data_IF_777690399351
#
_entry.id   IF_777690399351
#
_cell.length_a   1.000
_cell.length_b   1.000
_cell.length_c   1.000
_cell.angle_alpha   90.00
_cell.angle_beta   90.00
_cell.angle_gamma   90.00
#
_symmetry.space_group_name_H-M   'P 1'
#
loop_
_entity.id
_entity.type
_entity.pdbx_description
1 polymer ?
#
# COMPACT_ATOMS: atom_id res chain seq x y z
N UNK A 1 -29.98 16.41 6.51
CA UNK A 1 -29.25 16.71 7.89
C UNK A 1 -28.98 15.39 8.70
N UNK A 2 -30.33 15.09 9.51
CA UNK A 2 -30.35 13.82 9.96
C UNK A 2 -29.29 12.74 9.53
N UNK A 3 -29.86 12.44 8.58
CA UNK A 3 -29.00 11.02 7.62
C UNK A 3 -27.65 11.01 7.46
N UNK A 4 -27.23 12.04 7.59
CA UNK A 4 -26.04 12.44 7.09
C UNK A 4 -24.67 12.35 8.41
N UNK A 5 -25.59 13.09 9.46
CA UNK A 5 -25.27 13.03 10.63
C UNK A 5 -24.95 11.73 11.31
N UNK A 6 -26.15 10.94 10.88
CA UNK A 6 -25.65 9.47 11.40
C UNK A 6 -24.54 8.61 11.04
N UNK A 7 -24.67 8.76 9.16
CA UNK A 7 -23.28 8.37 8.81
C UNK A 7 -21.99 8.65 9.44
N UNK A 8 -22.12 10.30 9.61
CA UNK A 8 -20.90 10.75 10.10
C UNK A 8 -20.50 10.19 11.78
N UNK A 9 -21.87 9.85 12.67
CA UNK A 9 -21.43 9.06 13.59
C UNK A 9 -21.15 7.51 14.00
N UNK A 10 -21.91 7.12 12.80
CA UNK A 10 -21.07 5.74 12.49
C UNK A 10 -20.08 5.22 11.94
N UNK A 11 -19.79 6.18 10.74
CA UNK A 11 -18.10 6.27 10.45
C UNK A 11 -17.04 6.69 11.65
N UNK A 12 -17.39 7.35 12.57
CA UNK A 12 -16.59 7.87 13.42
C UNK A 12 -16.72 6.65 14.02
N UNK A 13 -17.57 5.94 14.84
CA UNK A 13 -17.95 5.19 15.59
C UNK A 13 -17.12 3.79 15.08
N UNK A 14 -16.94 3.49 13.81
CA UNK A 14 -16.76 2.24 12.86
C UNK A 14 -15.11 2.51 13.09
N UNK A 15 -14.38 3.70 12.87
CA UNK A 15 -13.11 4.55 12.76
C UNK A 15 -12.01 4.14 14.03
N UNK A 16 -13.21 4.52 15.13
CA UNK A 16 -12.39 4.15 16.82
C UNK A 16 -12.48 2.78 16.88
N UNK A 17 -13.72 1.49 16.69
CA UNK A 17 -13.44 0.70 16.69
C UNK A 17 -12.60 -0.35 15.97
N UNK A 18 -12.19 0.15 14.77
CA UNK A 18 -11.07 -0.71 14.20
C UNK A 18 -9.68 0.14 13.91
N UNK A 19 -9.84 1.68 14.66
CA UNK A 19 -8.36 2.14 14.63
C UNK A 19 -7.88 2.38 15.86
N UNK A 20 -9.05 3.06 16.79
CA UNK A 20 -8.49 3.62 18.00
C UNK A 20 -7.73 3.19 18.85
N UNK A 21 -7.48 1.88 18.84
CA UNK A 21 -6.95 1.44 19.70
C UNK A 21 -5.15 1.25 19.15
N UNK A 22 -5.58 1.18 18.15
CA UNK A 22 -3.85 1.02 17.51
C UNK A 22 -3.69 2.98 17.14
N UNK A 23 -4.63 3.55 17.00
CA UNK A 23 -3.78 5.42 17.11
C UNK A 23 -3.31 5.74 18.36
N UNK A 24 -4.12 5.16 19.36
CA UNK A 24 -3.88 5.39 20.48
C UNK A 24 -2.24 4.67 21.07
N UNK A 25 -1.91 3.35 20.17
CA UNK A 25 -0.46 2.97 20.89
C UNK A 25 0.42 3.80 20.19
N UNK A 26 0.03 4.52 18.49
CA UNK A 26 1.00 5.10 18.12
C UNK A 26 1.34 6.53 18.78
N UNK A 27 0.26 7.36 19.19
CA UNK A 27 -0.05 8.27 20.49
C UNK A 27 1.36 8.06 21.69
N UNK A 28 1.24 6.55 22.15
CA UNK A 28 2.14 6.58 23.05
C UNK A 28 3.70 6.69 22.88
N UNK A 29 3.59 5.76 21.58
CA UNK A 29 5.07 5.23 21.60
C UNK A 29 5.75 6.03 20.62
N UNK A 30 4.92 7.37 19.91
CA UNK A 30 5.38 8.05 19.36
C UNK A 30 4.86 9.19 18.85
N UNK A 31 4.47 9.62 19.97
CA UNK A 31 3.86 11.23 20.04
C UNK A 31 2.70 11.80 18.72
N UNK A 32 2.38 11.06 17.59
CA UNK A 32 1.65 11.20 16.67
C UNK A 32 0.57 10.04 16.41
N UNK A 33 -0.68 10.15 16.70
CA UNK A 33 -1.40 8.64 16.38
C UNK A 33 -1.58 7.83 14.71
N UNK A 34 -0.77 8.71 13.85
CA UNK A 34 -0.74 8.12 12.36
C UNK A 34 0.58 7.79 12.05
N UNK A 35 1.58 8.12 13.11
CA UNK A 35 2.76 7.71 12.90
C UNK A 35 3.14 7.13 11.58
N UNK A 36 4.49 7.20 10.57
CA UNK A 36 4.49 8.60 10.65
C UNK A 36 3.77 9.03 9.43
N UNK A 37 2.16 8.94 9.20
CA UNK A 37 1.37 10.01 8.27
C UNK A 37 1.35 11.37 8.98
N UNK A 38 1.34 12.20 8.25
CA UNK A 38 0.54 13.53 9.18
C UNK A 38 1.86 13.90 9.65
N UNK A 39 3.03 13.95 9.66
CA UNK A 39 3.95 14.48 10.82
C UNK A 39 3.99 15.72 10.27
N UNK A 40 3.71 16.49 9.64
CA UNK A 40 3.77 18.06 9.61
C UNK A 40 2.97 18.64 10.27
N UNK A 41 1.74 17.72 10.76
CA UNK A 41 0.83 18.25 11.68
C UNK A 41 1.11 17.68 13.17
N UNK A 42 1.15 16.51 13.46
CA UNK A 42 1.85 16.13 14.74
C UNK A 42 3.62 16.58 15.26
N UNK A 43 4.17 16.62 14.40
CA UNK A 43 5.95 17.16 14.40
C UNK A 43 6.62 16.16 15.58
N UNK A 44 6.08 14.78 15.45
CA UNK A 44 6.59 13.98 16.39
C UNK A 44 8.49 13.51 16.18
N UNK A 45 9.19 13.66 17.14
CA UNK A 45 10.42 13.57 16.56
C UNK A 45 11.29 12.27 16.41
N UNK A 46 10.27 11.35 16.24
CA UNK A 46 10.38 10.09 15.81
C UNK A 46 11.04 10.08 14.42
N UNK A 47 10.22 11.27 13.60
CA UNK A 47 10.20 11.35 12.26
C UNK A 47 10.85 12.63 11.61
N UNK A 48 10.44 12.91 10.26
CA UNK A 48 11.18 14.11 9.81
C UNK A 48 9.89 14.99 10.26
N UNK A 49 10.25 16.38 10.23
CA UNK A 49 8.79 17.65 10.30
C UNK A 49 7.84 17.91 8.85
N UNK A 50 7.74 16.51 7.59
CA UNK A 50 7.03 16.46 6.69
C UNK A 50 6.06 15.28 7.28
N UNK A 51 5.02 15.51 6.20
CA UNK A 51 4.10 14.47 6.25
C UNK A 51 4.47 13.08 5.22
N UNK A 52 4.31 11.83 5.92
CA UNK A 52 4.80 11.07 4.84
C UNK A 52 4.38 10.31 4.02
N UNK A 53 4.41 10.70 2.55
CA UNK A 53 3.56 10.13 1.32
C UNK A 53 4.68 9.64 0.19
N UNK A 54 3.75 8.99 -0.85
CA UNK A 54 4.64 8.61 -1.83
C UNK A 54 4.28 10.05 -3.08
N UNK A 55 5.05 10.92 -3.27
CA UNK A 55 4.92 11.86 -4.39
C UNK A 55 5.66 11.14 -5.91
N UNK A 56 5.81 10.29 -5.74
CA UNK A 56 5.78 9.63 -7.27
C UNK A 56 4.74 9.30 -8.34
N UNK A 57 3.32 9.57 -7.70
CA UNK A 57 2.41 9.50 -7.97
C UNK A 57 1.37 10.22 -8.04
N UNK A 58 0.09 10.67 -8.96
CA UNK A 58 -0.43 12.04 -8.83
C UNK A 58 -0.76 12.44 -10.22
N UNK A 59 -1.36 13.43 -10.64
CA UNK A 59 -1.38 14.82 -11.45
C UNK A 59 -0.83 15.56 -11.38
N UNK A 60 0.00 15.86 -12.40
CA UNK A 60 0.98 17.57 -11.79
C UNK A 60 -0.43 18.59 -12.37
N UNK A 61 -1.58 18.52 -12.75
CA UNK A 61 -1.80 19.10 -13.13
C UNK A 61 -3.72 19.12 -13.34
N UNK A 62 -4.33 20.15 -13.63
CA UNK A 62 -5.79 20.16 -13.30
C UNK A 62 -6.04 19.22 -15.09
N UNK A 63 -5.65 19.12 -15.82
CA UNK A 63 -5.40 18.44 -17.13
C UNK A 63 -5.30 16.74 -17.00
N UNK A 64 -3.92 16.70 -16.44
CA UNK A 64 -3.51 15.54 -15.72
C UNK A 64 -4.58 14.64 -14.88
N UNK A 65 -5.13 15.48 -13.68
CA UNK A 65 -6.08 15.14 -13.10
C UNK A 65 -7.50 14.69 -13.70
N UNK A 66 -7.88 15.32 -15.16
CA UNK A 66 -9.31 14.72 -15.40
C UNK A 66 -9.06 13.54 -16.29
N UNK A 67 -7.81 13.77 -16.69
CA UNK A 67 -7.52 12.72 -17.54
C UNK A 67 -7.02 11.40 -17.22
N UNK A 68 -6.42 11.81 -15.93
CA UNK A 68 -5.36 10.13 -14.58
C UNK A 68 -6.68 9.00 -15.48
N UNK A 69 -7.89 8.57 -15.36
CA UNK A 69 -8.23 7.70 -15.25
C UNK A 69 -7.78 7.07 -16.78
N UNK A 70 -7.76 7.44 -17.97
CA UNK A 70 -7.63 7.56 -19.38
C UNK A 70 -5.81 7.14 -19.07
N UNK A 71 -5.19 7.56 -18.78
CA UNK A 71 -3.97 7.21 -18.42
C UNK A 71 -2.92 6.39 -18.06
N UNK A 72 -3.94 5.72 -16.46
CA UNK A 72 -3.87 4.14 -15.78
C UNK A 72 -3.94 3.28 -16.69
N UNK A 73 -4.86 3.53 -17.35
CA UNK A 73 -6.18 2.79 -18.16
C UNK A 73 -5.08 1.90 -19.48
N UNK A 74 -3.87 2.97 -19.85
CA UNK A 74 -3.27 2.26 -21.02
C UNK A 74 -2.02 2.41 -20.47
N UNK A 75 -1.40 3.14 -19.87
CA UNK A 75 -0.12 2.78 -19.03
C UNK A 75 -0.28 2.70 -17.25
N UNK A 76 -0.51 1.72 -16.79
CA UNK A 76 -0.52 1.46 -15.28
C UNK A 76 0.30 2.00 -14.66
N UNK A 77 1.57 1.97 -15.17
CA UNK A 77 2.65 2.74 -14.65
C UNK A 77 2.49 4.35 -13.88
N UNK A 78 1.65 5.09 -14.82
CA UNK A 78 1.70 6.17 -13.80
C UNK A 78 0.64 5.82 -12.63
N UNK A 79 -0.03 5.04 -11.64
CA UNK A 79 -0.30 4.43 -10.68
C UNK A 79 0.02 3.70 -10.04
N UNK A 80 1.04 2.58 -10.51
CA UNK A 80 1.90 1.74 -9.37
C UNK A 80 2.75 1.40 -9.91
N UNK A 81 3.81 0.58 -9.28
CA UNK A 81 4.91 -0.16 -9.44
C UNK A 81 5.24 -0.85 -10.62
N UNK A 82 4.19 -1.68 -11.12
CA UNK A 82 4.31 -2.72 -11.93
C UNK A 82 3.90 -2.30 -12.67
N UNK A 83 3.55 -2.81 -13.95
CA UNK A 83 2.48 -2.75 -14.91
C UNK A 83 1.60 -3.21 -15.25
N UNK A 84 0.71 -2.54 -15.22
CA UNK A 84 -0.84 -2.93 -15.80
C UNK A 84 -2.03 -2.06 -16.61
N UNK A 85 -2.78 -2.62 -16.83
CA UNK A 85 -3.85 -2.54 -17.85
C UNK A 85 -5.41 -2.51 -17.25
N UNK A 86 -6.30 -1.38 -16.71
CA UNK A 86 -7.44 -1.26 -16.05
C UNK A 86 -8.13 -0.11 -17.07
N UNK A 87 -9.28 -0.87 -18.03
CA UNK A 87 -10.09 0.08 -18.63
C UNK A 87 -11.37 0.43 -17.47
N UNK A 88 -11.55 -0.42 -16.45
CA UNK A 88 -12.90 0.33 -16.07
C UNK A 88 -13.43 1.59 -15.80
N UNK A 89 -11.74 2.22 -15.08
CA UNK A 89 -12.36 3.50 -14.32
C UNK A 89 -12.76 4.21 -15.15
N UNK A 90 -11.95 4.48 -16.51
CA UNK A 90 -11.95 5.25 -17.57
C UNK A 90 -13.14 5.36 -18.74
N UNK A 91 -13.71 4.02 -18.62
CA UNK A 91 -14.90 3.60 -18.84
C UNK A 91 -16.02 3.94 -18.34
N UNK A 92 -15.85 3.79 -16.92
CA UNK A 92 -16.81 4.37 -16.09
C UNK A 92 -16.87 6.28 -16.07
N UNK A 93 -15.88 6.41 -16.26
CA UNK A 93 -15.59 8.50 -16.67
C UNK A 93 -16.85 9.01 -17.60
N UNK A 94 -16.33 7.45 -18.75
CA UNK A 94 -17.12 8.29 -19.77
C UNK A 94 -18.86 8.42 -19.92
N UNK A 95 -19.08 6.96 -19.17
CA UNK A 95 -20.38 7.02 -18.65
C UNK A 95 -20.98 7.47 -17.76
N UNK A 96 -20.10 8.16 -16.91
CA UNK A 96 -20.73 9.24 -15.92
C UNK A 96 -21.34 10.17 -16.46
N UNK A 97 -19.97 10.68 -17.58
CA UNK A 97 -20.27 12.04 -18.38
C UNK A 97 -21.71 11.53 -19.42
N UNK A 98 -21.71 11.02 -20.26
CA UNK A 98 -22.74 10.24 -20.95
C UNK A 98 -23.96 10.55 -19.90
N UNK A 99 -24.11 10.07 -18.80
CA UNK A 99 -25.45 9.71 -18.32
C UNK A 99 -25.60 11.15 -17.44
N UNK A 100 -24.79 11.98 -17.22
CA UNK A 100 -25.37 13.59 -16.78
C UNK A 100 -25.56 14.49 -18.33
N UNK A 101 -24.67 14.34 -19.17
CA UNK A 101 -25.46 14.99 -20.33
C UNK A 101 -27.00 14.36 -20.92
N UNK A 102 -26.66 13.19 -20.73
CA UNK A 102 -28.31 12.34 -21.22
C UNK A 102 -29.09 12.93 -20.23
N UNK A 103 -29.17 13.27 -19.00
CA UNK A 103 -30.42 13.56 -17.85
C UNK A 103 -30.66 14.74 -18.02
N UNK A 104 -30.34 15.85 -18.83
CA UNK A 104 -30.86 17.00 -19.32
C UNK A 104 -32.07 16.42 -20.54
N UNK A 105 -32.34 15.35 -21.34
CA UNK A 105 -33.35 15.36 -22.55
C UNK A 105 -34.37 14.27 -22.30
N UNK A 106 -34.71 14.16 -21.10
CA UNK A 106 -35.65 13.10 -21.06
C UNK A 106 -35.93 12.62 -19.12
N UNK A 107 -36.08 13.56 -18.29
CA UNK A 107 -36.29 12.55 -17.17
C UNK A 107 -37.61 11.17 -17.45
N UNK A 108 -36.65 10.54 -17.73
CA UNK A 108 -37.45 8.86 -17.36
C UNK A 108 -37.89 8.15 -15.83
N UNK A 109 -39.05 8.39 -15.81
CA UNK A 109 -39.55 7.69 -14.33
C UNK A 109 -38.57 6.67 -13.66
N UNK A 110 -38.40 5.96 -14.54
CA UNK A 110 -37.08 4.17 -14.07
C UNK A 110 -35.93 4.82 -14.05
N UNK A 111 -35.77 6.34 -13.99
CA UNK A 111 -34.08 6.16 -13.77
C UNK A 111 -33.52 5.74 -12.52
N UNK A 112 -32.46 5.17 -12.29
CA UNK A 112 -31.43 4.86 -11.10
C UNK A 112 -30.96 6.15 -10.25
N UNK A 113 -30.12 6.71 -10.98
CA UNK A 113 -30.04 7.89 -10.44
C UNK A 113 -30.96 8.84 -9.79
N UNK A 114 -32.60 9.18 -10.28
CA UNK A 114 -33.47 9.31 -9.66
C UNK A 114 -33.59 9.35 -7.73
N UNK A 115 -33.46 7.74 -7.91
CA UNK A 115 -33.51 7.37 -6.36
C UNK A 115 -32.18 7.74 -5.78
N UNK A 116 -32.58 8.03 -4.68
CA UNK A 116 -31.37 8.89 -3.58
C UNK A 116 -30.09 7.96 -3.22
N UNK A 117 -30.66 6.67 -3.13
CA UNK A 117 -29.11 5.77 -3.22
C UNK A 117 -28.28 5.54 -4.00
N UNK A 118 -28.80 5.76 -5.29
CA UNK A 118 -27.57 5.62 -6.12
C UNK A 118 -26.93 7.29 -6.35
N UNK A 119 -27.81 8.18 -6.25
CA UNK A 119 -27.00 9.70 -5.93
C UNK A 119 -26.00 9.67 -4.70
N UNK A 120 -26.76 8.70 -3.86
CA UNK A 120 -25.13 8.89 -3.13
C UNK A 120 -24.35 7.90 -3.21
N UNK A 121 -23.99 6.52 -4.03
CA UNK A 121 -23.27 5.79 -4.26
C UNK A 121 -22.10 6.67 -5.27
N UNK A 122 -22.86 7.11 -6.38
CA UNK A 122 -22.00 8.15 -7.16
C UNK A 122 -21.55 9.37 -6.60
N UNK A 123 -22.25 10.03 -5.79
CA UNK A 123 -21.21 11.14 -5.09
C UNK A 123 -20.05 10.33 -3.84
N UNK A 124 -19.97 9.24 -3.43
CA UNK A 124 -19.51 8.46 -2.42
C UNK A 124 -18.30 8.14 -4.10
N UNK A 125 -18.80 7.67 -4.81
CA UNK A 125 -17.44 7.39 -5.87
C UNK A 125 -16.59 8.84 -6.38
N UNK A 126 -17.69 9.36 -6.24
CA UNK A 126 -16.83 10.71 -7.09
C UNK A 126 -15.67 12.06 -5.95
N UNK A 127 -16.43 12.09 -4.67
CA UNK A 127 -15.60 11.74 -3.77
C UNK A 127 -14.21 11.11 -3.01
N UNK A 128 -14.15 9.69 -2.95
CA UNK A 128 -13.52 9.13 -3.06
C UNK A 128 -12.46 8.89 -4.15
N UNK A 129 -12.92 9.12 -5.43
CA UNK A 129 -11.57 9.16 -6.47
C UNK A 129 -11.27 10.40 -6.12
N UNK A 130 -11.76 11.83 -6.10
CA UNK A 130 -10.94 13.07 -5.93
C UNK A 130 -10.11 12.96 -4.41
N UNK A 131 -10.51 12.03 -3.57
CA UNK A 131 -9.67 12.09 -1.73
C UNK A 131 -8.67 11.03 -2.97
N UNK A 132 -8.36 9.72 -3.47
CA UNK A 132 -7.82 9.20 -3.77
C UNK A 132 -6.65 9.82 -4.43
N UNK A 133 -7.26 10.25 -5.25
CA UNK A 133 -6.69 11.70 -6.59
C UNK A 133 -5.21 12.51 -5.74
N UNK A 134 -5.84 13.30 -4.45
CA UNK A 134 -5.25 14.04 -3.60
C UNK A 134 -4.24 13.26 -2.77
N UNK A 135 -4.29 12.46 -2.18
CA UNK A 135 -3.53 11.61 -0.93
C UNK A 135 -3.05 10.34 -1.83
N UNK A 136 -3.03 9.38 -2.58
CA UNK A 136 -2.13 8.78 -3.40
C UNK A 136 -1.91 8.70 -4.28
N UNK A 137 -3.11 8.76 -5.06
CA UNK A 137 -2.70 8.15 -6.71
C UNK A 137 -2.54 6.89 -6.95
N UNK A 138 -2.13 5.84 -6.02
CA UNK A 138 -1.58 4.81 -6.45
C UNK A 138 -3.07 3.74 -6.84
N UNK A 139 -3.03 3.10 -7.49
CA UNK A 139 -4.16 1.93 -8.06
C UNK A 139 -4.35 1.32 -7.19
N UNK A 140 -3.37 0.51 -6.55
CA UNK A 140 -4.08 -1.02 -5.19
C UNK A 140 -4.70 0.23 -4.56
N UNK A 141 -5.06 1.20 -4.21
CA UNK A 141 -6.01 1.74 -3.22
C UNK A 141 -6.90 2.31 -3.53
N UNK A 142 -7.24 2.01 -4.93
CA UNK A 142 -8.78 2.62 -5.84
C UNK A 142 -9.76 1.58 -5.79
N UNK A 143 -9.49 0.55 -4.67
CA UNK A 143 -9.97 -1.31 -4.61
C UNK A 143 -11.92 -0.82 -4.52
N UNK A 144 -12.13 0.33 -3.34
CA UNK A 144 -13.64 0.42 -3.11
C UNK A 144 -14.43 1.33 -4.37
N UNK A 145 -13.45 1.64 -5.19
CA UNK A 145 -14.23 2.64 -6.73
C UNK A 145 -14.51 1.13 -7.52
N UNK A 146 -13.46 0.36 -7.68
CA UNK A 146 -13.15 -0.93 -8.24
C UNK A 146 -14.74 -1.72 -8.10
N UNK A 147 -14.96 -2.24 -7.03
CA UNK A 147 -15.89 -2.64 -6.16
C UNK A 147 -17.00 -1.72 -6.63
N UNK A 148 -17.40 -0.72 -6.53
CA UNK A 148 -18.88 -0.16 -6.92
C UNK A 148 -19.14 -0.07 -8.42
N UNK A 149 -17.73 -0.02 -9.39
CA UNK A 149 -17.82 0.87 -10.53
C UNK A 149 -19.26 -0.17 -11.38
N UNK A 150 -18.71 -1.58 -11.52
CA UNK A 150 -19.62 -2.42 -11.90
C UNK A 150 -21.36 -1.96 -11.80
N UNK A 151 -21.57 -2.04 -10.85
CA UNK A 151 -22.79 -1.07 -10.44
C UNK A 151 -23.19 0.01 -11.08
N UNK A 152 -22.27 1.00 -10.45
CA UNK A 152 -22.56 2.13 -11.27
C UNK A 152 -22.12 2.46 -12.67
N UNK A 153 -21.43 2.16 -13.39
CA UNK A 153 -22.04 1.44 -15.18
C UNK A 153 -23.35 1.12 -15.66
N UNK A 154 -23.26 -0.42 -14.82
CA UNK A 154 -24.67 -0.89 -15.00
C UNK A 154 -26.04 0.45 -14.81
N UNK A 155 -25.65 1.38 -13.59
CA UNK A 155 -26.90 2.66 -13.90
C UNK A 155 -26.75 3.12 -14.87
N UNK A 156 -25.53 3.82 -15.33
CA UNK A 156 -25.43 4.85 -16.26
C UNK A 156 -26.31 3.42 -17.43
N UNK A 157 -25.95 2.54 -17.88
CA UNK A 157 -26.63 2.03 -18.92
C UNK A 157 -28.12 1.90 -19.27
N UNK A 158 -28.41 1.63 -17.94
CA UNK A 158 -29.52 1.44 -17.45
C UNK A 158 -30.45 2.84 -17.59
N UNK A 159 -29.91 4.34 -17.87
CA UNK A 159 -30.10 5.59 -17.51
C UNK A 159 -30.59 5.69 -19.13
N UNK A 160 -29.27 5.53 -20.16
CA UNK A 160 -29.29 5.80 -21.32
C UNK A 160 -29.77 4.67 -22.20
N UNK A 161 -29.76 3.25 -21.72
CA UNK A 161 -30.77 2.42 -22.64
C UNK A 161 -32.24 2.52 -23.00
N UNK A 162 -33.09 2.56 -23.53
CA UNK A 162 -34.31 2.68 -23.79
C UNK A 162 -34.54 1.10 -23.84
N UNK A 163 -34.33 -0.04 -24.68
CA UNK A 163 -35.17 -1.23 -24.19
C UNK A 163 -34.07 -2.34 -23.44
N UNK A 164 -35.27 -3.17 -22.57
CA UNK A 164 -34.20 -4.41 -22.10
C UNK A 164 -33.45 -5.19 -22.27
N UNK A 165 -33.78 -5.35 -24.02
CA UNK A 165 -33.05 -6.38 -24.41
C UNK A 165 -31.35 -5.38 -24.75
N UNK A 166 -31.60 -4.14 -25.16
CA UNK A 166 -30.23 -3.54 -25.36
C UNK A 166 -29.59 -3.34 -24.07
N UNK A 167 -30.06 -3.25 -22.72
CA UNK A 167 -29.56 -2.68 -21.56
C UNK A 167 -28.67 -4.48 -21.23
N UNK A 168 -29.15 -5.03 -21.25
CA UNK A 168 -28.34 -6.45 -21.41
C UNK A 168 -27.29 -6.71 -22.01
N UNK A 169 -27.71 -6.47 -23.33
CA UNK A 169 -26.37 -6.45 -24.98
C UNK A 169 -25.72 -5.76 -23.84
N UNK A 170 -25.55 -4.29 -24.24
CA UNK A 170 -24.48 -3.12 -23.48
C UNK A 170 -24.18 -3.15 -22.33
N UNK A 171 -25.24 -4.25 -21.55
CA UNK A 171 -23.81 -4.50 -19.96
C UNK A 171 -22.95 -5.80 -20.11
N UNK A 172 -23.75 -6.86 -21.26
CA UNK A 172 -23.03 -7.75 -21.36
C UNK A 172 -21.68 -7.64 -22.57
N UNK A 173 -21.67 -6.91 -23.14
CA UNK A 173 -20.67 -6.57 -24.00
C UNK A 173 -19.94 -5.68 -23.17
N UNK A 174 -20.11 -4.43 -22.40
CA UNK A 174 -19.18 -3.96 -21.47
C UNK A 174 -18.24 -4.67 -20.49
N UNK A 175 -19.31 -5.60 -20.16
CA UNK A 175 -18.53 -6.48 -18.58
C UNK A 175 -17.39 -7.52 -19.77
N UNK A 176 -17.64 -8.14 -21.57
CA UNK A 176 -16.72 -8.55 -21.71
C UNK A 176 -15.44 -7.33 -22.10
N UNK A 177 -16.08 -6.08 -22.58
CA UNK A 177 -14.83 -5.55 -22.91
C UNK A 177 -13.97 -5.32 -21.57
N UNK A 178 -14.39 -5.10 -20.77
CA UNK A 178 -13.27 -4.97 -19.72
C UNK A 178 -12.77 -5.93 -18.63
N UNK A 179 -13.40 -6.93 -19.23
CA UNK A 179 -12.51 -8.54 -18.95
C UNK A 179 -11.19 -8.74 -19.66
N UNK A 180 -11.82 -8.82 -21.29
CA UNK A 180 -10.35 -8.71 -22.00
C UNK A 180 -9.43 -7.84 -21.78
N UNK A 181 -10.29 -6.48 -21.96
CA UNK A 181 -8.94 -5.92 -22.11
C UNK A 181 -7.87 -5.32 -20.55
N UNK A 182 -8.55 -6.31 -19.51
CA UNK A 182 -7.65 -5.79 -17.90
C UNK A 182 -6.50 -6.80 -17.77
N UNK A 183 -5.44 -6.39 -18.35
CA UNK A 183 -4.12 -6.76 -17.72
C UNK A 183 -3.99 -7.25 -16.54
N UNK A 184 -4.07 -7.52 -15.47
CA UNK A 184 -4.07 -7.31 -14.04
C UNK A 184 -2.88 -7.23 -13.92
N UNK A 185 -2.32 -6.37 -12.52
CA UNK A 185 -0.57 -5.95 -11.93
C UNK A 185 0.23 -7.25 -11.60
N UNK A 186 0.83 -7.80 -11.22
CA UNK A 186 1.57 -8.49 -10.44
C UNK A 186 2.65 -8.26 -10.30
N UNK A 187 2.81 -8.71 -9.12
CA UNK A 187 4.47 -8.69 -8.25
C UNK A 187 4.67 -10.47 -7.89
N UNK A 188 4.15 -11.35 -8.72
CA UNK A 188 4.53 -12.34 -8.32
C UNK A 188 3.97 -13.55 -7.88
N UNK A 189 3.48 -14.74 -7.71
CA UNK A 189 2.75 -15.51 -7.25
C UNK A 189 3.57 -16.95 -6.74
N UNK A 190 3.44 -17.35 -5.31
CA UNK A 190 4.12 -18.57 -5.15
C UNK A 190 2.57 -19.50 -5.58
N UNK A 191 3.46 -20.85 -5.69
CA UNK A 191 2.24 -22.32 -5.74
C UNK A 191 1.53 -22.25 -4.46
N UNK A 192 0.53 -22.67 -4.35
CA UNK A 192 0.12 -23.07 -3.18
C UNK A 192 0.48 -24.19 -2.71
N UNK A 193 0.73 -23.62 -1.18
CA UNK A 193 1.84 -25.30 -0.12
C UNK A 193 1.29 -25.18 0.97
N UNK A 194 1.86 -26.00 1.92
CA UNK A 194 1.17 -26.24 3.08
C UNK A 194 1.54 -24.89 3.93
N UNK A 195 2.73 -24.06 3.86
CA UNK A 195 2.80 -22.79 4.72
C UNK A 195 3.00 -21.83 3.67
N UNK A 196 2.03 -21.13 3.78
CA UNK A 196 2.34 -19.39 3.36
C UNK A 196 3.59 -18.82 3.56
N UNK A 197 4.52 -18.99 4.46
CA UNK A 197 5.87 -18.45 4.60
C UNK A 197 6.87 -19.11 4.14
N UNK A 198 6.79 -20.08 4.55
CA UNK A 198 7.94 -21.19 4.83
C UNK A 198 9.03 -21.09 5.45
N UNK A 199 9.55 -22.57 5.35
CA UNK A 199 11.10 -22.67 6.24
C UNK A 199 10.93 -21.59 7.65
N UNK A 200 11.09 -22.26 8.52
CA UNK A 200 12.09 -21.26 9.63
C UNK A 200 13.33 -20.42 9.26
N UNK A 201 13.46 -19.57 9.65
CA UNK A 201 14.61 -19.39 9.65
C UNK A 201 16.16 -20.02 10.78
N UNK A 202 17.35 -19.91 10.15
CA UNK A 202 18.24 -20.95 10.94
C UNK A 202 18.22 -20.12 12.62
N UNK A 203 17.96 -20.63 13.39
CA UNK A 203 18.18 -20.68 15.22
C UNK A 203 19.12 -19.59 15.24
N UNK A 204 18.77 -18.81 16.19
CA UNK A 204 19.45 -17.36 17.07
C UNK A 204 20.04 -17.84 18.45
N UNK A 205 21.08 -17.47 18.81
CA UNK A 205 21.51 -17.18 20.30
C UNK A 205 20.87 -16.67 20.89
N UNK A 206 20.35 -16.82 22.14
CA UNK A 206 19.63 -15.86 23.28
C UNK A 206 20.45 -14.14 23.40
N UNK A 207 19.60 -13.59 23.19
CA UNK A 207 19.39 -12.04 23.08
C UNK A 207 20.50 -11.33 21.86
N UNK A 208 20.16 -12.48 20.84
CA UNK A 208 20.44 -11.62 19.30
C UNK A 208 20.38 -10.79 18.65
N UNK A 209 20.87 -9.86 17.89
CA UNK A 209 20.30 -8.73 17.41
C UNK A 209 20.68 -9.00 16.19
N UNK A 210 19.55 -8.97 14.70
CA UNK A 210 19.29 -9.26 13.55
C UNK A 210 19.19 -7.56 12.77
N UNK A 211 20.13 -7.47 11.84
CA UNK A 211 20.20 -6.20 10.94
C UNK A 211 19.80 -6.98 9.43
N UNK A 212 18.38 -6.09 9.15
CA UNK A 212 17.89 -6.42 7.99
C UNK A 212 18.87 -5.79 6.64
N UNK A 213 19.01 -6.21 5.65
CA UNK A 213 19.20 -5.96 4.57
C UNK A 213 18.15 -4.35 3.95
N UNK A 214 19.39 -3.35 3.22
CA UNK A 214 18.94 -2.42 3.04
C UNK A 214 17.93 -2.43 2.13
N UNK A 215 16.30 -1.70 1.90
CA UNK A 215 15.14 -1.42 0.99
C UNK A 215 14.52 -3.36 0.93
N UNK A 216 14.95 -3.92 1.46
CA UNK A 216 14.14 -5.32 1.20
C UNK A 216 13.50 -5.51 2.44
N UNK A 217 12.12 -6.37 1.82
CA UNK A 217 10.99 -6.44 2.89
C UNK A 217 10.95 -7.61 3.46
N UNK A 218 11.85 -7.87 4.63
CA UNK A 218 12.22 -9.08 5.17
C UNK A 218 11.73 -9.30 6.32
N UNK A 219 11.03 -7.94 7.21
CA UNK A 219 10.48 -8.01 8.52
C UNK A 219 9.16 -9.19 9.05
N UNK A 220 8.72 -9.58 7.61
CA UNK A 220 8.00 -10.82 7.97
C UNK A 220 8.57 -12.14 8.66
N UNK A 221 9.90 -12.21 8.66
CA UNK A 221 10.67 -12.91 9.21
C UNK A 221 10.41 -12.69 10.54
N UNK A 222 10.85 -11.83 10.90
CA UNK A 222 10.67 -11.90 12.36
C UNK A 222 9.72 -12.68 13.51
N UNK A 223 8.48 -13.26 13.27
CA UNK A 223 7.97 -13.76 13.77
C UNK A 223 8.54 -15.22 14.17
N UNK A 224 9.25 -16.05 13.11
CA UNK A 224 9.70 -17.57 12.93
C UNK A 224 11.05 -17.38 13.69
N UNK A 225 11.81 -15.94 14.27
CA UNK A 225 12.60 -15.70 15.13
C UNK A 225 12.15 -15.72 16.43
N UNK A 226 13.15 -16.27 17.61
CA UNK A 226 12.88 -16.01 18.62
C UNK A 226 12.32 -15.14 19.43
N UNK A 227 11.32 -14.75 20.17
CA UNK A 227 10.87 -14.02 21.14
C UNK A 227 11.83 -12.87 21.43
N UNK A 228 13.05 -13.39 22.14
CA UNK A 228 13.90 -12.75 23.02
C UNK A 228 14.87 -11.51 22.20
N UNK A 229 15.29 -11.97 20.56
CA UNK A 229 15.76 -11.20 19.91
C UNK A 229 15.34 -9.93 19.58
N UNK A 230 16.46 -9.16 18.85
CA UNK A 230 15.89 -7.45 18.13
C UNK A 230 16.29 -7.45 17.15
N UNK A 231 15.37 -6.43 15.76
CA UNK A 231 15.26 -6.41 14.93
C UNK A 231 15.54 -5.65 14.83
N UNK A 232 16.43 -4.49 13.63
CA UNK A 232 16.49 -3.42 13.19
C UNK A 232 17.21 -3.32 11.58
N UNK A 233 16.35 -2.57 11.17
CA UNK A 233 16.34 -1.88 9.62
C UNK A 233 16.77 -0.59 9.80
N UNK A 234 18.29 0.13 9.70
CA UNK A 234 18.61 1.34 9.66
C UNK A 234 18.67 1.59 8.36
N UNK A 235 18.12 1.42 7.29
CA UNK A 235 18.38 1.53 6.06
C UNK A 235 17.12 0.60 5.41
N UNK A 236 16.43 1.61 5.01
CA UNK A 236 15.15 1.13 4.47
C UNK A 236 14.29 1.61 3.67
N UNK A 237 12.95 0.97 3.40
CA UNK A 237 12.10 1.95 2.23
C UNK A 237 11.38 3.25 3.41
N UNK A 238 11.76 3.64 4.29
CA UNK A 238 11.51 4.64 5.41
C UNK A 238 12.87 4.95 5.96
N UNK A 239 13.71 4.45 6.54
CA UNK A 239 14.57 5.15 7.24
C UNK A 239 15.72 5.09 6.13
N UNK A 240 16.32 5.96 6.33
CA UNK A 240 17.91 6.57 5.56
C UNK A 240 18.54 6.64 7.26
N UNK A 241 20.35 5.96 6.91
CA UNK A 241 21.24 6.19 7.73
C UNK A 241 21.49 7.63 7.91
N UNK A 242 21.29 8.60 7.10
CA UNK A 242 22.24 9.89 7.25
C UNK A 242 20.65 10.84 7.49
N UNK A 243 19.75 10.16 8.61
CA UNK A 243 18.62 10.76 8.76
C UNK A 243 19.08 11.43 10.59
N UNK A 244 18.67 11.92 11.14
CA UNK A 244 18.71 12.46 12.57
C UNK A 244 17.52 12.24 13.22
N UNK A 245 16.56 11.44 12.79
CA UNK A 245 15.27 11.48 13.46
C UNK A 245 15.38 10.51 14.58
N UNK A 246 14.47 10.49 15.43
CA UNK A 246 14.76 9.62 16.62
C UNK A 246 14.64 8.04 16.22
N UNK A 247 14.10 7.53 15.15
CA UNK A 247 13.96 6.05 14.88
C UNK A 247 15.48 5.98 14.20
N UNK A 248 16.08 7.05 13.58
CA UNK A 248 17.56 6.72 13.01
C UNK A 248 18.41 6.79 14.37
N UNK A 249 18.63 7.74 15.56
CA UNK A 249 19.29 7.25 16.57
C UNK A 249 18.86 5.87 17.51
N UNK A 250 17.81 5.63 17.48
CA UNK A 250 17.48 4.33 18.40
C UNK A 250 17.85 3.47 17.26
N UNK A 251 17.97 3.39 15.84
CA UNK A 251 18.37 2.26 15.33
C UNK A 251 20.06 2.40 15.81
N UNK A 252 20.65 3.23 15.57
CA UNK A 252 22.14 3.69 15.79
C UNK A 252 22.66 3.76 17.24
N UNK A 253 21.78 3.65 18.21
CA UNK A 253 21.94 2.81 19.66
C UNK A 253 21.80 1.74 19.89
N UNK A 254 20.71 0.92 19.33
CA UNK A 254 20.59 -0.04 19.78
C UNK A 254 21.97 -1.42 18.76
N UNK A 255 22.34 -0.82 17.67
CA UNK A 255 24.04 -1.13 17.35
C UNK A 255 25.16 -0.83 18.12
N UNK A 256 25.17 0.29 18.78
CA UNK A 256 26.62 0.72 19.19
C UNK A 256 26.55 0.26 20.90
N UNK A 257 24.83 -0.48 21.28
CA UNK A 257 25.16 -0.52 22.66
C UNK A 257 25.02 -1.64 23.27
N UNK A 258 24.27 -2.77 22.42
CA UNK A 258 23.96 -4.04 22.04
C UNK A 258 25.45 -4.92 22.22
N UNK A 259 25.31 -6.21 23.13
CA UNK A 259 26.73 -6.57 23.44
C UNK A 259 26.49 -8.16 23.35
N UNK A 260 25.31 -8.85 23.07
CA UNK A 260 25.44 -9.77 22.46
C UNK A 260 25.56 -10.17 21.05
N UNK A 261 24.99 -11.67 20.45
CA UNK A 261 25.52 -12.07 19.21
C UNK A 261 24.66 -10.98 17.92
N UNK A 262 25.64 -10.66 17.26
CA UNK A 262 25.10 -9.76 15.80
C UNK A 262 24.54 -10.35 14.69
N UNK A 263 23.55 -10.49 13.65
CA UNK A 263 23.60 -11.10 12.66
C UNK A 263 22.99 -10.39 11.89
N UNK A 264 23.28 -10.38 10.56
CA UNK A 264 22.92 -10.18 8.87
C UNK A 264 22.37 -10.87 8.10
N UNK A 265 21.10 -9.99 7.68
CA UNK A 265 19.92 -11.28 7.19
C UNK A 265 19.81 -10.31 5.90
N UNK A 266 20.59 -10.79 4.60
CA UNK A 266 20.70 -10.02 3.28
C UNK A 266 19.74 -11.93 2.07
N UNK A 267 19.99 -11.05 1.39
CA UNK A 267 19.33 -11.89 -0.11
C UNK A 267 21.18 -12.09 -0.30
N UNK A 268 21.21 -13.20 -1.39
CA UNK A 268 22.79 -13.91 -1.82
C UNK A 268 22.55 -12.53 -2.93
N UNK A 269 23.98 -12.11 -2.45
CA UNK A 269 24.59 -10.90 -3.56
C UNK A 269 24.84 -9.62 -2.86
N UNK A 270 24.66 -9.44 -1.28
CA UNK A 270 25.20 -8.82 -0.33
C UNK A 270 25.95 -7.67 -0.36
N UNK A 271 26.04 -6.84 -1.89
CA UNK A 271 27.09 -5.80 -1.67
C UNK A 271 26.42 -4.83 -0.26
N UNK A 272 25.12 -4.35 -0.99
CA UNK A 272 24.54 -3.32 0.08
C UNK A 272 24.64 -3.41 1.58
N UNK A 273 24.43 -4.73 1.87
CA UNK A 273 24.77 -5.17 3.47
C UNK A 273 25.89 -4.91 4.11
N UNK A 274 27.14 -4.72 3.18
CA UNK A 274 28.33 -4.53 3.62
C UNK A 274 28.68 -3.24 3.38
N UNK A 275 28.24 -2.72 2.73
CA UNK A 275 28.40 -0.73 2.31
C UNK A 275 27.70 -0.58 4.48
N UNK A 276 26.26 -0.98 4.59
CA UNK A 276 25.52 -0.44 5.72
C UNK A 276 26.16 -0.70 6.78
N UNK A 277 26.74 -2.08 6.83
CA UNK A 277 27.48 -2.83 8.13
C UNK A 277 28.78 -1.66 8.49
N UNK A 278 29.34 -1.50 6.93
CA UNK A 278 30.53 -0.51 7.70
C UNK A 278 30.48 0.83 8.26
N UNK A 279 29.00 1.55 7.96
CA UNK A 279 28.84 2.89 8.22
C UNK A 279 28.99 2.28 9.65
N UNK A 280 28.29 1.25 10.42
CA UNK A 280 28.39 1.31 11.73
C UNK A 280 29.94 0.62 12.48
N UNK A 281 30.73 0.40 11.82
CA UNK A 281 31.96 -0.27 12.01
C UNK A 281 31.77 -1.85 12.08
N UNK A 282 30.58 -2.37 11.23
CA UNK A 282 30.40 -3.56 11.61
C UNK A 282 31.21 -4.20 10.45
N UNK A 283 31.55 -5.90 10.24
CA UNK A 283 31.54 -6.50 9.41
C UNK A 283 30.90 -8.20 9.42
N UNK A 284 30.52 -8.71 9.12
CA UNK A 284 29.70 -10.13 8.34
C UNK A 284 31.13 -11.22 8.15
N UNK A 285 30.77 -12.41 8.85
CA UNK A 285 31.62 -13.20 8.90
C UNK A 285 31.24 -14.62 7.36
N UNK A 286 31.31 -13.78 6.52
CA UNK A 286 31.24 -14.67 5.00
C UNK A 286 31.22 -16.10 5.01
N UNK A 287 32.31 -16.87 5.75
CA UNK A 287 31.94 -18.86 5.48
C UNK A 287 31.31 -18.86 6.76
N UNK A 288 30.91 -18.02 7.57
CA UNK A 288 29.66 -18.65 8.52
C UNK A 288 28.47 -18.51 8.51
N UNK A 289 27.95 -17.72 7.08
CA UNK A 289 26.83 -17.84 6.92
C UNK A 289 26.27 -18.85 6.59
N UNK A 290 24.98 -18.86 7.43
CA UNK A 290 23.71 -20.10 6.68
C UNK A 290 22.64 -19.70 5.81
N UNK A 291 23.04 -20.62 4.72
CA UNK A 291 21.83 -19.77 3.96
C UNK A 291 20.36 -21.03 4.25
N UNK A 292 19.24 -20.55 3.54
CA UNK A 292 17.68 -20.93 4.26
C UNK A 292 17.21 -20.11 2.97
N UNK A 293 16.23 -21.37 2.75
CA UNK A 293 15.06 -20.69 1.07
C UNK A 293 14.11 -20.14 1.82
N UNK A 294 13.34 -19.21 1.33
CA UNK A 294 12.33 -18.34 1.68
C UNK A 294 11.42 -18.79 0.53
N UNK A 295 10.15 -19.52 0.59
CA UNK A 295 8.91 -19.91 -0.96
C UNK A 295 8.53 -18.53 -0.77
N UNK A 296 8.13 -16.91 -0.25
CA UNK A 296 8.32 -15.69 -0.37
C UNK A 296 8.93 -15.49 -1.60
N UNK A 297 8.75 -15.22 -3.25
CA UNK A 297 9.56 -14.93 -3.83
C UNK A 297 10.39 -15.72 -4.38
N UNK A 298 10.95 -16.91 -3.98
CA UNK A 298 11.36 -18.01 -4.27
C UNK A 298 13.35 -17.58 -4.23
N UNK A 299 13.41 -16.60 -3.10
CA UNK A 299 14.86 -16.15 -3.02
C UNK A 299 15.30 -16.97 -2.19
N UNK A 300 16.90 -16.75 -1.91
CA UNK A 300 17.73 -17.55 -1.43
C UNK A 300 18.29 -16.62 -0.33
N UNK A 301 18.23 -16.64 1.22
CA UNK A 301 18.13 -15.73 2.42
C UNK A 301 19.55 -16.19 3.00
N UNK A 302 20.34 -15.44 3.50
CA UNK A 302 21.72 -15.74 4.02
C UNK A 302 21.18 -15.15 5.80
N UNK A 303 21.45 -15.89 7.06
CA UNK A 303 22.15 -15.31 7.96
C UNK A 303 23.27 -15.17 8.71
N UNK A 304 23.82 -14.41 8.58
CA UNK A 304 25.18 -14.21 8.77
C UNK A 304 25.58 -13.29 9.97
N UNK A 305 27.04 -14.28 10.58
CA UNK A 305 27.26 -13.66 12.14
C UNK A 305 27.87 -12.12 11.72
N UNK A 306 27.72 -11.04 12.45
CA UNK A 306 28.38 -9.98 12.49
C UNK A 306 29.46 -9.76 13.60
N UNK A 307 30.53 -8.98 13.33
CA UNK A 307 31.74 -8.87 14.27
C UNK A 307 32.09 -7.15 14.17
N UNK A 308 32.59 -6.96 15.23
CA UNK A 308 32.86 -5.17 14.88
C UNK A 308 33.81 -4.99 14.30
N UNK A 309 34.37 -4.21 13.92
CA UNK A 309 35.55 -3.84 13.01
C UNK A 309 36.40 -3.20 13.80
N UNK A 310 37.28 -4.00 14.30
CA UNK A 310 38.53 -3.42 15.16
C UNK A 310 38.41 -4.79 16.65
N UNK A 311 37.95 -5.71 16.22
CA UNK A 311 37.90 -6.28 17.61
C UNK A 311 38.90 -8.20 16.75
#
# INVERSE_FOLDING_TARGET
>A
ARRGALLAAFGLAGFLLTYGFWGATLQREFGNPFFPYLNGIFQSPWWELVSFHDERYGPRNALEAITYPFRFAWNGRVADDVWFRDPRMATLFVLAVACIAGHSRAVRMDAPFALPRWRFVAVFAAVAYATWLAQFAIYRYLIPLELVSGALMVGCIHQLAHSPSMRRGAAALLALFVVAATFPPNWGRVPAGESYFGAPPPALPPDAAVIFEPHKPLAYLIPFFRHDARFVAPDSNMLEPTQHNGLARRAAELLARHRGPLYALDHEGGAAMDALLARFALRRELPACTAFDSPVMGIRLRLCPVTRAGS
#
